data_IF_719039426899
#
_entry.id   IF_719039426899
#
_cell.length_a   1.000
_cell.length_b   1.000
_cell.length_c   1.000
_cell.angle_alpha   90.00
_cell.angle_beta   90.00
_cell.angle_gamma   90.00
#
_symmetry.space_group_name_H-M   'P 1'
#
loop_
_entity.id
_entity.type
_entity.pdbx_description
1 polymer ?
#
# COMPACT_ATOMS: atom_id res chain seq x y z
N UNK A 1 -16.24 -26.24 -9.18
CA UNK A 1 -15.72 -25.60 -10.11
C UNK A 1 -15.03 -23.93 -10.20
N UNK A 2 -13.40 -24.07 -9.95
CA UNK A 2 -12.62 -23.28 -9.61
C UNK A 2 -12.00 -22.49 -10.77
N UNK A 3 -12.23 -21.01 -11.09
CA UNK A 3 -12.23 -20.28 -12.42
C UNK A 3 -10.66 -19.89 -12.31
N UNK A 4 -10.10 -21.24 -13.00
CA UNK A 4 -8.65 -20.92 -13.29
C UNK A 4 -8.87 -19.63 -14.31
N UNK A 5 -8.03 -18.00 -13.55
CA UNK A 5 -7.75 -16.96 -14.14
C UNK A 5 -6.90 -17.37 -15.08
N UNK A 6 -7.18 -17.61 -16.62
CA UNK A 6 -6.46 -17.59 -17.68
C UNK A 6 -5.24 -16.47 -17.14
N UNK A 7 -4.17 -16.88 -17.20
CA UNK A 7 -2.48 -16.66 -17.35
C UNK A 7 -2.31 -15.94 -19.08
N UNK A 8 -2.91 -14.43 -18.61
CA UNK A 8 -2.81 -13.53 -20.10
C UNK A 8 -1.36 -13.39 -19.74
N UNK A 9 -0.16 -13.73 -20.21
CA UNK A 9 1.44 -13.41 -20.54
C UNK A 9 1.29 -11.94 -20.74
N UNK A 10 1.51 -11.52 -18.83
CA UNK A 10 1.76 -10.23 -18.79
C UNK A 10 3.29 -10.57 -18.47
N UNK A 11 4.16 -9.59 -18.93
CA UNK A 11 5.35 -9.81 -18.48
C UNK A 11 6.10 -9.15 -16.84
N UNK A 12 6.15 -10.55 -16.28
CA UNK A 12 6.54 -10.85 -14.69
C UNK A 12 6.47 -9.29 -14.37
N UNK A 13 7.21 -8.31 -14.93
CA UNK A 13 7.35 -6.82 -14.62
C UNK A 13 5.80 -6.02 -14.41
N UNK A 14 5.35 -6.49 -15.33
CA UNK A 14 3.81 -5.65 -15.13
C UNK A 14 2.58 -6.36 -14.36
N UNK A 15 2.75 -7.35 -13.86
CA UNK A 15 1.99 -8.24 -13.07
C UNK A 15 2.40 -7.93 -11.76
N UNK A 16 3.98 -7.49 -11.50
CA UNK A 16 4.17 -7.21 -10.09
C UNK A 16 3.95 -5.80 -10.38
N UNK A 17 3.59 -4.61 -11.05
CA UNK A 17 3.65 -3.24 -10.70
C UNK A 17 2.06 -3.48 -10.65
N UNK A 18 0.97 -4.18 -11.03
CA UNK A 18 -0.05 -4.15 -10.84
C UNK A 18 -0.38 -4.73 -9.81
N UNK A 19 -0.32 -5.91 -8.81
CA UNK A 19 -0.15 -5.88 -7.52
C UNK A 19 0.40 -4.92 -6.66
N UNK A 20 1.46 -4.30 -6.47
CA UNK A 20 1.58 -3.33 -6.00
C UNK A 20 0.78 -2.32 -6.11
N UNK A 21 0.34 -1.90 -6.96
CA UNK A 21 -0.52 -0.73 -7.56
C UNK A 21 -1.87 -1.32 -6.58
N UNK A 22 -2.72 -2.21 -6.15
CA UNK A 22 -3.35 -3.14 -5.52
C UNK A 22 -3.16 -2.66 -4.26
N UNK A 23 -2.11 -3.24 -3.57
CA UNK A 23 -2.27 -3.28 -2.50
C UNK A 23 -1.61 -1.50 -1.74
N UNK A 24 -0.88 -0.80 -2.46
CA UNK A 24 -1.49 0.51 -2.36
C UNK A 24 -2.53 1.15 -1.82
N UNK A 25 -3.84 1.09 -3.25
CA UNK A 25 -4.63 1.14 -2.70
C UNK A 25 -5.76 0.67 -2.19
N UNK A 26 -5.50 -0.51 -1.43
CA UNK A 26 -6.72 -1.93 -0.92
C UNK A 26 -6.92 -1.38 0.28
N UNK A 27 -5.94 -1.43 1.12
CA UNK A 27 -5.72 -0.84 2.94
C UNK A 27 -6.13 0.30 3.03
N UNK A 28 -6.01 1.38 2.37
CA UNK A 28 -5.91 2.84 2.43
C UNK A 28 -7.46 3.21 1.78
N UNK A 29 -7.68 2.64 1.05
CA UNK A 29 -9.68 2.73 0.33
C UNK A 29 -10.27 2.05 1.13
N UNK A 30 -10.55 0.90 1.49
CA UNK A 30 -10.87 0.04 2.27
C UNK A 30 -11.18 0.92 4.12
N UNK A 31 -10.07 1.18 4.60
CA UNK A 31 -10.09 2.23 5.84
C UNK A 31 -10.62 3.74 5.18
N UNK A 32 -11.11 4.27 4.59
CA UNK A 32 -11.47 5.54 3.93
C UNK A 32 -12.91 5.28 3.98
N UNK A 33 -13.24 3.85 3.59
CA UNK A 33 -14.61 3.38 3.62
C UNK A 33 -15.07 4.07 2.54
N UNK A 34 -14.33 2.97 1.24
CA UNK A 34 -14.98 2.69 0.09
C UNK A 34 -14.85 1.50 -0.19
N UNK A 35 -15.60 0.88 -0.76
CA UNK A 35 -15.60 -0.55 -1.11
C UNK A 35 -15.60 -1.00 -2.72
N UNK A 36 -15.25 -0.39 -4.00
CA UNK A 36 -14.99 -0.62 -4.99
C UNK A 36 -13.36 0.62 -5.43
N UNK A 37 -12.82 -0.22 -6.28
CA UNK A 37 -11.74 0.60 -6.60
C UNK A 37 -11.70 1.55 -7.32
N UNK A 38 -12.70 1.74 -8.19
CA UNK A 38 -13.76 3.15 -8.96
C UNK A 38 -13.81 4.01 -8.28
N UNK A 39 -14.51 3.86 -6.34
CA UNK A 39 -14.96 4.78 -6.05
C UNK A 39 -13.89 5.10 -5.35
N UNK A 40 -12.82 4.36 -5.38
CA UNK A 40 -11.21 4.75 -4.81
C UNK A 40 -10.95 5.99 -5.35
N UNK A 41 -10.45 5.36 -6.94
CA UNK A 41 -10.26 6.34 -7.39
C UNK A 41 -10.09 7.62 -8.08
N UNK A 42 -12.16 7.68 -7.72
CA UNK A 42 -12.37 8.81 -7.74
C UNK A 42 -12.40 10.07 -6.89
N UNK A 43 -11.59 9.63 -5.88
CA UNK A 43 -10.74 10.74 -4.47
C UNK A 43 -9.34 11.39 -4.91
N UNK A 44 -9.63 12.01 -5.28
CA UNK A 44 -8.50 12.95 -5.61
C UNK A 44 -7.56 12.86 -4.37
N UNK A 45 -7.37 12.54 -3.37
CA UNK A 45 -6.16 12.21 -2.35
C UNK A 45 -5.90 11.08 -2.43
N UNK A 46 -7.19 9.98 -2.64
CA UNK A 46 -6.59 8.22 -3.00
C UNK A 46 -5.99 8.45 -4.42
N UNK A 47 -6.43 9.33 -4.91
CA UNK A 47 -5.68 9.06 -6.80
C UNK A 47 -4.18 9.60 -6.17
N UNK A 48 -3.95 11.02 -6.09
CA UNK A 48 -3.29 11.27 -5.65
C UNK A 48 -1.75 10.73 -5.08
N UNK A 49 -1.89 10.07 -4.10
CA UNK A 49 -1.66 9.45 -3.34
C UNK A 49 -1.04 7.89 -4.43
N UNK A 50 -1.91 6.87 -4.64
CA UNK A 50 -1.70 5.55 -5.35
C UNK A 50 -0.65 6.19 -6.79
N UNK A 51 -0.87 7.34 -7.57
CA UNK A 51 -0.48 7.86 -8.57
C UNK A 51 0.97 8.51 -7.70
N UNK A 52 0.98 8.77 -6.89
CA UNK A 52 3.02 9.43 -6.44
C UNK A 52 3.75 8.08 -6.19
N UNK A 53 2.90 6.93 -5.50
CA UNK A 53 3.29 5.90 -5.07
C UNK A 53 3.95 5.06 -5.91
N UNK A 54 3.25 4.86 -7.55
CA UNK A 54 3.75 4.37 -8.33
C UNK A 54 4.83 4.87 -9.19
N UNK A 55 5.43 6.30 -9.43
CA UNK A 55 6.19 6.93 -9.94
C UNK A 55 7.21 6.17 -9.10
N UNK A 56 7.25 6.57 -7.75
CA UNK A 56 8.33 5.82 -6.54
C UNK A 56 8.81 4.59 -7.02
N UNK A 57 7.29 3.22 -6.99
CA UNK A 57 7.79 2.34 -7.35
C UNK A 57 8.28 1.76 -8.54
N UNK A 58 8.06 2.60 -9.65
CA UNK A 58 8.83 2.44 -11.11
C UNK A 58 9.73 2.55 -11.07
N UNK A 59 10.39 4.25 -10.67
CA UNK A 59 11.77 4.48 -9.79
C UNK A 59 12.85 3.48 -9.62
N UNK A 60 12.08 2.37 -9.06
CA UNK A 60 12.74 1.37 -8.18
C UNK A 60 12.84 0.26 -9.33
N UNK A 61 11.92 -0.03 -9.91
CA UNK A 61 11.41 -1.11 -10.63
C UNK A 61 12.24 -1.28 -11.96
N UNK A 62 12.08 -0.06 -12.62
CA UNK A 62 12.21 0.11 -14.02
C UNK A 62 10.93 0.06 -14.92
N UNK A 63 9.93 -0.56 -14.51
CA UNK A 63 9.31 -1.36 -14.80
C UNK A 63 8.02 -0.94 -15.57
N UNK A 64 7.57 0.37 -16.10
CA UNK A 64 6.85 1.09 -16.60
C UNK A 64 6.96 2.39 -17.33
N UNK A 65 8.17 2.85 -17.22
CA UNK A 65 9.30 4.17 -18.49
C UNK A 65 9.95 3.19 -19.59
N UNK A 66 9.97 1.96 -19.43
CA UNK A 66 10.73 1.65 -20.26
C UNK A 66 11.06 2.17 -21.98
N UNK A 67 9.73 2.47 -22.25
CA UNK A 67 9.77 2.81 -23.61
C UNK A 67 8.58 4.37 -23.69
N UNK A 68 8.22 4.60 -22.46
CA UNK A 68 7.18 5.61 -22.84
C UNK A 68 7.04 6.60 -21.73
N UNK A 69 6.11 7.86 -21.93
CA UNK A 69 6.25 8.81 -21.17
C UNK A 69 5.96 8.19 -19.75
N UNK A 70 6.10 8.26 -18.39
CA UNK A 70 6.00 8.00 -17.06
C UNK A 70 4.51 8.37 -16.37
N UNK A 71 4.01 9.91 -16.90
CA UNK A 71 3.04 9.89 -16.41
C UNK A 71 1.80 9.05 -17.18
N UNK A 72 1.99 9.14 -18.86
CA UNK A 72 1.05 8.00 -19.57
C UNK A 72 1.34 6.77 -19.16
N UNK A 73 2.46 6.33 -18.76
CA UNK A 73 2.09 4.62 -18.43
C UNK A 73 1.28 4.53 -16.80
N UNK A 74 1.59 5.56 -15.81
CA UNK A 74 1.12 5.20 -14.68
C UNK A 74 -0.85 5.58 -15.05
N UNK A 75 -0.78 6.59 -15.97
CA UNK A 75 -2.33 6.64 -16.72
C UNK A 75 -2.75 5.07 -16.70
N UNK A 76 -2.17 4.49 -18.04
CA UNK A 76 -2.68 3.34 -18.19
C UNK A 76 -2.45 2.47 -17.55
N UNK A 77 -1.49 2.27 -16.40
CA UNK A 77 -1.83 1.45 -15.34
C UNK A 77 -3.22 1.29 -14.06
N UNK A 78 -3.60 2.39 -14.13
CA UNK A 78 -4.44 3.17 -12.88
C UNK A 78 -5.74 2.93 -14.07
N UNK A 79 -5.81 3.46 -15.21
CA UNK A 79 -6.84 2.51 -16.07
C UNK A 79 -6.67 1.39 -16.34
N UNK A 80 -5.64 0.53 -16.12
CA UNK A 80 -5.89 -0.75 -16.35
C UNK A 80 -6.52 -1.67 -14.90
N UNK A 81 -6.15 -1.36 -13.92
CA UNK A 81 -6.69 -1.09 -12.82
C UNK A 81 -8.53 -1.31 -12.77
N UNK A 82 -8.64 -0.15 -13.29
CA UNK A 82 -10.52 0.35 -13.34
C UNK A 82 -11.04 -0.72 -14.40
N UNK A 83 -10.13 -1.17 -15.07
CA UNK A 83 -10.88 -1.91 -16.36
C UNK A 83 -10.51 -3.45 -15.82
N UNK A 84 -10.01 -3.99 -15.11
CA UNK A 84 -9.85 -5.62 -14.57
C UNK A 84 -10.65 -5.67 -13.31
N UNK A 85 -10.61 -4.00 -12.19
CA UNK A 85 -11.37 -4.55 -11.01
C UNK A 85 -13.02 -3.96 -11.28
N UNK A 86 -13.15 -3.84 -12.40
CA UNK A 86 -14.77 -3.23 -12.61
C UNK A 86 -15.50 -3.92 -11.52
N UNK A 87 -15.54 -5.01 -11.04
CA UNK A 87 -16.38 -6.18 -10.16
C UNK A 87 -15.65 -6.46 -8.86
N UNK A 88 -14.22 -6.01 -8.50
CA UNK A 88 -14.13 -7.35 -7.09
C UNK A 88 -13.89 -6.03 -6.29
N UNK A 89 -14.33 -6.02 -5.11
CA UNK A 89 -14.24 -5.59 -3.87
C UNK A 89 -13.43 -5.27 -3.71
N UNK A 90 -12.98 -4.09 -2.62
CA UNK A 90 -11.70 -3.80 -1.67
C UNK A 90 -11.69 -4.43 -0.91
N UNK A 91 -12.34 -5.43 -0.58
CA UNK A 91 -11.88 -6.98 0.83
C UNK A 91 -11.19 -7.84 0.13
N UNK A 92 -11.60 -8.22 -1.41
CA UNK A 92 -11.25 -9.08 -2.01
C UNK A 92 -10.02 -8.62 -2.02
N UNK A 93 -9.63 -6.97 -2.42
CA UNK A 93 -7.69 -7.11 -2.95
C UNK A 93 -7.33 -6.85 -1.58
N UNK A 94 -7.76 -6.90 0.09
CA UNK A 94 -7.31 -6.27 0.69
C UNK A 94 -7.09 -7.98 1.26
N UNK A 95 -7.32 -9.44 0.83
CA UNK A 95 -7.34 -10.70 1.45
C UNK A 95 -5.66 -11.00 1.67
N UNK A 96 -5.19 -11.29 2.45
CA UNK A 96 -3.45 -12.27 2.45
C UNK A 96 -2.69 -11.24 2.19
N UNK A 97 -2.74 -10.10 2.93
CA UNK A 97 -1.57 -9.02 2.73
C UNK A 97 -0.31 -9.43 3.43
N UNK A 98 -0.41 -10.22 3.99
CA UNK A 98 1.08 -10.90 4.58
C UNK A 98 1.79 -11.94 3.49
N UNK A 99 1.21 -12.53 2.61
CA UNK A 99 1.52 -13.49 1.25
C UNK A 99 2.26 -12.44 0.20
N UNK A 100 0.99 -10.89 -0.22
CA UNK A 100 1.39 -10.12 -0.99
C UNK A 100 2.34 -8.95 -0.97
N UNK A 101 2.25 -8.29 0.57
CA UNK A 101 3.26 -7.08 1.07
C UNK A 101 4.72 -7.72 0.89
N UNK A 102 5.08 -8.71 1.06
CA UNK A 102 6.50 -9.56 1.05
C UNK A 102 6.68 -9.36 -0.34
N UNK A 103 5.96 -9.66 -1.44
CA UNK A 103 6.13 -10.30 -2.38
C UNK A 103 6.39 -9.15 -3.33
N UNK A 104 5.54 -8.18 -2.97
CA UNK A 104 5.35 -7.19 -4.04
C UNK A 104 5.77 -5.95 -3.82
N UNK A 105 5.87 -5.46 -2.59
CA UNK A 105 6.10 -4.22 -2.25
C UNK A 105 7.23 -4.57 -0.85
N UNK A 106 7.67 -5.06 -0.57
CA UNK A 106 8.91 -4.81 0.69
C UNK A 106 10.06 -5.27 -0.41
N UNK A 107 9.96 -5.50 -1.52
CA UNK A 107 11.23 -5.41 -2.29
C UNK A 107 11.86 -3.90 -2.76
N UNK A 108 10.94 -3.49 -3.32
CA UNK A 108 10.60 -1.54 -3.33
C UNK A 108 11.00 -1.23 -2.34
N UNK A 109 10.30 -1.21 -1.19
CA UNK A 109 10.77 -0.17 0.11
C UNK A 109 12.41 -0.33 0.39
N UNK A 110 12.72 -1.84 0.48
CA UNK A 110 13.80 -2.20 0.76
C UNK A 110 15.08 -1.51 0.20
N UNK A 111 15.20 -1.78 -0.88
CA UNK A 111 15.94 -0.97 -2.76
C UNK A 111 15.79 0.48 -2.23
N UNK A 112 14.75 1.22 -2.18
CA UNK A 112 14.53 2.60 -1.53
C UNK A 112 15.25 3.16 -0.30
N UNK A 113 15.29 2.48 1.35
CA UNK A 113 15.86 2.22 2.41
C UNK A 113 16.96 2.25 2.33
N UNK A 114 17.59 1.19 1.33
CA UNK A 114 19.21 0.83 1.03
C UNK A 114 19.91 2.10 0.17
N UNK A 115 19.11 2.86 -0.49
CA UNK A 115 19.38 4.04 -0.79
C UNK A 115 19.24 5.44 -0.09
N UNK A 116 18.96 5.41 0.82
CA UNK A 116 18.39 6.62 1.69
C UNK A 116 17.31 7.53 0.42
N UNK A 117 16.23 6.81 0.17
CA UNK A 117 15.43 6.93 -0.95
C UNK A 117 14.29 7.66 -0.21
N UNK A 118 13.09 8.42 -0.37
CA UNK A 118 11.89 8.60 0.26
C UNK A 118 11.12 7.46 0.04
N UNK A 119 10.35 7.21 1.24
CA UNK A 119 9.71 5.67 1.69
C UNK A 119 8.34 6.09 2.43
N UNK A 120 7.62 7.28 2.00
CA UNK A 120 6.59 8.18 3.20
C UNK A 120 5.89 7.49 2.62
N UNK A 121 5.46 7.01 1.55
CA UNK A 121 4.42 5.84 0.75
C UNK A 121 4.00 4.43 1.35
N UNK A 122 5.25 4.07 0.77
CA UNK A 122 5.38 2.72 1.50
C UNK A 122 4.45 2.29 2.97
N UNK A 123 5.94 3.63 3.71
CA UNK A 123 5.59 3.70 5.84
C UNK A 123 4.06 3.76 5.54
N UNK A 124 3.38 4.72 4.88
CA UNK A 124 1.91 4.80 4.94
C UNK A 124 0.92 3.73 4.73
N UNK A 125 1.34 2.57 3.29
CA UNK A 125 1.20 1.45 3.65
C UNK A 125 0.74 0.65 4.33
N UNK A 126 2.04 0.44 4.84
CA UNK A 126 2.58 -0.31 5.68
C UNK A 126 1.72 -0.41 7.08
N UNK A 127 1.96 1.51 7.41
CA UNK A 127 0.78 1.95 8.60
C UNK A 127 -0.91 1.52 8.54
N UNK A 128 -1.17 1.75 7.23
CA UNK A 128 -2.48 1.34 6.92
C UNK A 128 -3.05 -0.03 6.88
N UNK A 129 -1.75 -0.99 6.48
CA UNK A 129 -2.10 -2.48 6.52
C UNK A 129 -2.33 -2.88 8.14
N UNK A 130 -1.36 -2.25 8.98
CA UNK A 130 -1.05 -2.46 10.22
C UNK A 130 -2.26 -2.05 11.18
N UNK A 131 -3.21 -0.75 10.68
CA UNK A 131 -4.51 -0.52 11.42
C UNK A 131 -5.19 -0.98 10.82
N UNK A 132 -4.91 -1.89 9.75
CA UNK A 132 -6.32 -2.42 9.03
C UNK A 132 -6.65 -3.86 10.20
N UNK A 133 -5.42 -4.50 10.12
CA UNK A 133 -5.02 -5.80 10.85
C UNK A 133 -5.90 -5.77 12.63
N UNK A 134 -5.93 -4.52 12.74
CA UNK A 134 -6.39 -4.52 13.91
C UNK A 134 -7.84 -3.66 14.57
N UNK A 135 -8.47 -2.76 13.69
CA UNK A 135 -9.30 -1.69 14.09
C UNK A 135 -10.79 -2.05 13.76
N UNK A 136 -10.74 -3.28 12.69
CA UNK A 136 -11.87 -4.35 12.22
C UNK A 136 -13.13 -3.34 12.02
N UNK A 137 -12.54 -1.91 12.14
CA UNK A 137 -13.87 -0.65 11.56
C UNK A 137 -13.09 0.67 10.95
N UNK A 138 -13.93 1.43 9.94
CA UNK A 138 -13.36 1.77 9.14
C UNK A 138 -13.41 3.33 9.67
N UNK A 139 -12.81 4.49 8.75
CA UNK A 139 -14.01 5.87 9.57
C UNK A 139 -14.63 6.26 8.96
N UNK A 140 -16.03 5.43 8.33
CA UNK A 140 -17.07 5.62 8.55
C UNK A 140 -17.88 5.08 10.00
N UNK A 141 -17.64 3.93 10.32
CA UNK A 141 -18.09 3.74 11.47
C UNK A 141 -18.73 1.79 10.82
N UNK A 142 -17.93 1.70 9.53
CA UNK A 142 -18.54 0.43 9.27
C UNK A 142 -17.52 -1.25 9.58
N UNK A 143 -17.98 -1.71 9.74
CA UNK A 143 -17.05 -3.02 10.49
C UNK A 143 -16.89 -3.53 8.78
N UNK A 144 -15.52 -4.24 9.05
CA UNK A 144 -14.99 -5.21 7.65
C UNK A 144 -14.13 -6.56 8.39
N UNK A 145 -14.61 -7.38 7.75
CA UNK A 145 -13.79 -9.12 8.22
C UNK A 145 -12.29 -8.77 8.02
N UNK A 146 -11.06 -9.13 8.47
CA UNK A 146 -9.74 -9.22 8.24
C UNK A 146 -9.33 -10.81 7.87
N UNK A 147 -8.66 -10.88 6.75
CA UNK A 147 -9.11 -12.28 6.29
C UNK A 147 -7.19 -12.60 5.84
N UNK A 148 -6.82 -12.99 6.38
CA UNK A 148 -5.01 -13.63 6.45
C UNK A 148 -4.98 -14.71 6.77
N UNK A 149 -4.87 -15.46 5.20
CA UNK A 149 -4.75 -17.00 5.72
C UNK A 149 -3.00 -17.26 6.02
N UNK A 150 -2.73 -16.08 5.83
CA UNK A 150 -0.80 -17.01 6.04
C UNK A 150 -0.25 -16.41 6.93
N UNK A 151 -1.45 -15.60 7.96
CA UNK A 151 -0.84 -15.25 9.59
C UNK A 151 -0.89 -16.55 10.18
N UNK A 152 0.24 -17.01 11.22
CA UNK A 152 0.45 -17.72 11.86
C UNK A 152 -0.48 -17.39 13.09
N UNK A 153 -0.86 -18.05 14.42
CA UNK A 153 -1.28 -17.76 15.45
C UNK A 153 -0.15 -17.59 16.22
N UNK A 154 1.16 -17.19 15.84
CA UNK A 154 2.57 -17.12 16.54
C UNK A 154 2.32 -15.28 16.12
N UNK A 155 1.94 -15.10 14.95
CA UNK A 155 2.47 -13.69 14.05
C UNK A 155 0.69 -12.77 14.94
N UNK A 156 -0.55 -13.62 15.18
CA UNK A 156 -1.44 -12.80 15.72
C UNK A 156 -1.06 -12.44 17.28
N UNK A 157 -0.11 -13.42 18.09
CA UNK A 157 0.26 -12.88 19.56
C UNK A 157 0.95 -11.92 19.27
N UNK A 158 1.80 -11.74 18.44
CA UNK A 158 2.91 -10.45 18.56
C UNK A 158 1.72 -9.34 17.87
N UNK A 159 1.29 -9.55 17.01
CA UNK A 159 0.21 -8.30 16.71
C UNK A 159 -0.48 -8.02 18.10
N UNK A 160 -1.03 -8.81 19.11
CA UNK A 160 -2.24 -8.23 20.00
C UNK A 160 -1.61 -7.66 21.00
N UNK A 161 0.26 -7.84 21.43
CA UNK A 161 1.18 -7.50 22.48
C UNK A 161 0.90 -5.80 22.95
N UNK A 162 0.07 -4.66 22.19
CA UNK A 162 0.03 -3.74 22.00
C UNK A 162 0.88 -2.70 21.57
N UNK A 163 2.07 -3.39 21.16
CA UNK A 163 3.00 -2.27 20.30
C UNK A 163 3.11 -1.96 18.80
N UNK A 164 3.14 -0.65 18.44
CA UNK A 164 2.29 0.38 17.66
C UNK A 164 3.39 -0.86 16.41
N UNK A 165 4.06 -1.08 16.74
CA UNK A 165 6.00 -1.22 15.32
C UNK A 165 5.67 -2.98 15.37
N UNK A 166 4.47 -4.08 16.17
CA UNK A 166 4.90 -5.25 16.59
C UNK A 166 4.31 -5.68 14.64
N UNK A 167 3.90 -5.12 13.80
CA UNK A 167 3.63 -5.78 12.53
C UNK A 167 5.28 -5.79 12.01
N UNK A 168 6.13 -5.42 12.10
CA UNK A 168 7.47 -5.22 11.84
C UNK A 168 8.11 -6.56 12.29
N UNK A 169 7.61 -7.23 13.00
CA UNK A 169 8.61 -8.42 13.84
C UNK A 169 7.56 -9.82 13.25
N UNK A 170 6.37 -9.66 12.60
CA UNK A 170 5.99 -11.16 11.92
C UNK A 170 6.73 -11.43 11.24
N UNK A 171 6.45 -12.96 11.10
CA UNK A 171 7.13 -13.96 10.42
C UNK A 171 7.22 -13.07 8.41
N UNK A 172 6.35 -12.71 8.41
CA UNK A 172 6.15 -12.20 6.65
C UNK A 172 7.29 -10.98 6.87
N UNK A 173 7.11 -10.08 7.64
CA UNK A 173 8.10 -8.81 7.80
C UNK A 173 9.52 -8.78 8.24
N UNK A 174 9.98 -10.24 9.37
CA UNK A 174 10.57 -10.15 10.01
C UNK A 174 11.88 -9.97 9.04
N UNK A 175 12.41 -11.08 8.00
CA UNK A 175 13.45 -11.32 7.40
C UNK A 175 14.08 -9.72 6.95
N UNK A 176 12.54 -8.86 6.29
CA UNK A 176 13.10 -7.68 6.08
C UNK A 176 13.78 -6.59 6.74
N UNK A 177 14.20 -6.66 7.97
CA UNK A 177 14.95 -6.47 9.14
C UNK A 177 14.29 -4.36 9.18
N UNK A 178 12.73 -4.41 9.00
CA UNK A 178 13.01 -3.02 8.70
C UNK A 178 13.01 -2.07 10.45
N UNK A 179 13.36 -2.79 11.45
CA UNK A 179 13.24 -2.02 12.82
C UNK A 179 15.08 -1.44 12.44
N UNK A 180 16.02 -1.52 11.73
CA UNK A 180 17.26 -1.18 11.12
C UNK A 180 17.32 0.15 10.92
N UNK A 181 16.15 0.95 10.31
CA UNK A 181 15.80 1.95 9.46
C UNK A 181 15.12 2.50 10.08
N UNK A 182 16.34 3.57 11.33
CA UNK A 182 15.20 4.40 12.19
C UNK A 182 14.30 5.82 11.69
N UNK A 183 14.56 6.29 10.51
CA UNK A 183 13.81 7.23 9.69
C UNK A 183 12.29 6.49 9.18
N UNK A 184 12.81 5.31 8.66
CA UNK A 184 11.48 4.26 8.38
C UNK A 184 10.58 4.08 9.59
N UNK A 185 11.10 3.52 10.69
CA UNK A 185 10.23 3.26 11.86
C UNK A 185 9.62 4.16 12.44
N UNK A 186 10.38 5.50 12.22
CA UNK A 186 9.61 6.77 13.17
C UNK A 186 8.89 7.37 12.21
N UNK A 187 8.43 7.16 10.61
CA UNK A 187 7.47 7.78 9.61
C UNK A 187 6.70 6.48 9.98
N UNK A 188 6.70 5.00 9.73
CA UNK A 188 5.40 4.56 10.36
C UNK A 188 4.65 4.73 11.83
N UNK A 189 5.19 5.09 12.47
CA UNK A 189 4.88 5.00 14.00
C UNK A 189 3.87 6.13 13.88
N UNK A 190 4.64 7.93 13.40
CA UNK A 190 3.71 8.44 13.29
C UNK A 190 2.57 8.15 12.38
N UNK A 191 2.56 7.60 11.09
CA UNK A 191 1.11 7.21 10.53
C UNK A 191 0.21 6.18 11.54
N UNK A 192 0.83 5.39 12.04
CA UNK A 192 0.35 4.04 12.60
C UNK A 192 -0.67 5.05 14.05
N UNK A 193 0.06 5.71 14.68
CA UNK A 193 -0.03 6.71 15.71
C UNK A 193 -1.63 8.13 15.36
N UNK A 194 -1.26 8.48 13.76
CA UNK A 194 -2.32 9.43 12.90
C UNK A 194 -3.92 8.77 12.75
N UNK A 195 -3.64 7.50 12.08
CA UNK A 195 -4.81 6.98 11.29
C UNK A 195 -5.55 6.57 12.60
N UNK A 196 -4.97 6.04 13.67
CA UNK A 196 -5.73 5.41 15.07
C UNK A 196 -5.80 6.69 15.74
N UNK A 197 -5.51 8.00 15.46
CA UNK A 197 -6.22 8.91 16.56
C UNK A 197 -7.41 9.61 15.35
N UNK A 198 -7.05 9.89 14.39
CA UNK A 198 -7.99 10.60 13.07
C UNK A 198 -8.62 10.12 12.11
N UNK A 199 -8.35 8.92 11.89
CA UNK A 199 -8.72 8.16 10.99
C UNK A 199 -7.76 8.47 9.86
N UNK A 200 -8.29 7.52 8.53
CA UNK A 200 -7.31 7.20 7.58
C UNK A 200 -7.35 8.67 6.35
N UNK A 201 -8.91 8.62 6.37
CA UNK A 201 -9.04 10.11 5.50
C UNK A 201 -8.09 11.19 5.53
N UNK A 202 -8.73 11.32 7.20
CA UNK A 202 -7.42 12.73 7.77
C UNK A 202 -5.70 12.58 7.20
N UNK A 203 -5.51 11.59 8.08
CA UNK A 203 -3.61 10.94 8.10
C UNK A 203 -3.48 11.35 6.42
N UNK A 204 -4.36 10.62 5.34
CA UNK A 204 -3.76 10.64 4.15
C UNK A 204 -3.48 12.51 3.48
N UNK A 205 -4.54 12.99 4.30
CA UNK A 205 -4.75 14.30 3.55
C UNK A 205 -3.23 15.18 4.10
N UNK A 206 -3.56 14.81 5.14
CA UNK A 206 -1.95 15.20 6.11
C UNK A 206 -0.67 14.89 5.26
N UNK A 207 -0.50 13.90 5.06
CA UNK A 207 0.75 13.45 4.37
C UNK A 207 0.50 14.05 3.26
N UNK A 208 -0.28 13.95 1.94
CA UNK A 208 -0.24 14.26 1.17
C UNK A 208 0.55 16.10 1.16
N UNK A 209 -0.16 17.00 1.98
CA UNK A 209 0.42 18.22 2.43
C UNK A 209 2.22 17.85 2.24
N UNK A 210 2.19 17.17 3.44
CA UNK A 210 4.04 16.98 3.11
C UNK A 210 4.52 16.62 2.16
N UNK A 211 4.25 15.85 1.33
CA UNK A 211 4.84 15.01 -0.07
C UNK A 211 5.23 16.22 -0.83
N UNK A 212 4.26 17.26 -1.01
CA UNK A 212 4.24 18.40 -1.85
C UNK A 212 5.20 19.02 -1.11
N UNK A 213 5.42 19.17 0.03
CA UNK A 213 6.62 20.05 0.76
C UNK A 213 8.02 19.64 0.27
N UNK A 214 8.52 17.98 0.29
CA UNK A 214 9.38 17.81 -0.03
C UNK A 214 10.06 17.98 -1.02
N UNK A 215 9.14 17.92 -2.47
CA UNK A 215 10.03 18.68 -3.78
C UNK A 215 10.28 19.75 -3.79
N UNK A 216 11.15 20.28 -3.47
CA UNK A 216 11.46 21.68 -3.93
C UNK A 216 11.34 22.26 -5.62
N UNK A 217 10.19 22.86 -5.89
CA UNK A 217 10.40 23.65 -7.52
C UNK A 217 10.82 22.37 -8.47
N UNK A 218 10.49 21.55 -8.87
CA UNK A 218 11.06 21.11 -10.32
C UNK A 218 9.82 21.76 -11.45
N UNK A 219 9.08 22.64 -11.09
CA UNK A 219 7.99 23.41 -12.55
C UNK A 219 8.78 24.86 -12.28
N UNK A 220 9.78 25.16 -12.58
CA UNK A 220 9.88 26.25 -13.54
C UNK A 220 10.37 26.15 -15.30
#
# INVERSE_FOLDING_TARGET
MFTTIQEVSTEPTKLRILNTANSLLAYPALLAGYRSVQEAIANDCLNAYLHTSLVIADKSLGDLSADNDLDESIGLAVNHLLSLEVSHPLSVLSRDGASKLPAFVLPVLLDRLEQGKEVSSFAFLLAAYGHYLQAGVDDKGEEYTVDEPALTNHDWAILANGDVVSLLDISAFASAGLRSFPQFVSQYKSYRNQIACYGLTFSLKQTLCAFWEEEPEAHR
#
